data_IF_928567823140
#
_entry.id   IF_928567823140
#
_cell.length_a   1.000
_cell.length_b   1.000
_cell.length_c   1.000
_cell.angle_alpha   90.00
_cell.angle_beta   90.00
_cell.angle_gamma   90.00
#
_symmetry.space_group_name_H-M   'P 1'
#
loop_
_entity.id
_entity.type
_entity.pdbx_description
1 polymer ?
#
# COMPACT_ATOMS: atom_id res chain seq x y z
N UNK A 1 8.24 1.78 2.06
CA UNK A 1 8.10 3.52 2.42
C UNK A 1 7.60 3.16 3.58
N UNK A 2 8.08 3.55 5.03
CA UNK A 2 7.84 4.23 5.85
C UNK A 2 6.93 5.30 5.84
N UNK A 3 6.40 6.26 6.07
CA UNK A 3 5.35 7.32 6.83
C UNK A 3 6.81 8.39 6.67
N UNK A 4 6.75 9.36 5.85
CA UNK A 4 8.06 10.75 5.64
C UNK A 4 9.10 10.28 5.01
N UNK A 5 9.35 8.90 4.24
CA UNK A 5 10.35 8.18 3.32
C UNK A 5 10.70 9.15 2.42
N UNK A 6 11.80 9.08 2.24
CA UNK A 6 12.48 9.87 0.96
C UNK A 6 13.24 8.65 0.45
N UNK A 7 12.94 8.50 -0.85
CA UNK A 7 13.08 7.34 -1.74
C UNK A 7 13.97 7.87 -2.82
N UNK A 8 15.32 7.72 -3.03
CA UNK A 8 16.11 7.73 -3.94
C UNK A 8 16.15 5.96 -4.76
N UNK A 9 15.76 5.70 -5.52
CA UNK A 9 15.35 4.26 -6.26
C UNK A 9 14.32 4.33 -7.20
N UNK A 10 14.94 3.82 -8.22
CA UNK A 10 13.55 3.36 -9.65
C UNK A 10 12.71 2.32 -9.49
N UNK A 11 13.38 1.29 -7.92
CA UNK A 11 12.43 0.33 -7.30
C UNK A 11 12.10 0.72 -5.72
N UNK A 12 10.79 0.52 -5.96
CA UNK A 12 10.02 0.52 -4.56
C UNK A 12 9.39 -0.62 -3.77
N UNK A 13 9.66 -0.99 -2.68
CA UNK A 13 9.71 -1.96 -2.34
C UNK A 13 8.63 -1.71 -1.14
N UNK A 14 7.10 -2.13 -0.72
CA UNK A 14 6.70 -1.64 0.48
C UNK A 14 5.96 -3.30 1.20
N UNK A 15 6.17 -2.93 2.49
CA UNK A 15 6.26 -3.54 3.25
C UNK A 15 4.74 -3.17 4.24
N UNK A 16 4.30 -4.12 4.54
CA UNK A 16 3.07 -3.62 5.59
C UNK A 16 2.88 -5.13 6.93
N UNK A 17 2.38 -4.73 8.18
CA UNK A 17 2.29 -5.55 9.23
C UNK A 17 0.69 -6.06 9.29
N UNK A 18 0.19 -7.61 9.31
CA UNK A 18 -1.13 -7.86 9.43
C UNK A 18 -1.13 -8.11 11.17
N UNK A 19 -2.15 -8.01 11.06
CA UNK A 19 -2.65 -8.12 12.54
C UNK A 19 -2.70 -9.90 12.48
N UNK A 20 -2.74 -10.74 13.57
CA UNK A 20 -3.08 -11.68 14.20
C UNK A 20 -4.09 -12.63 12.80
N UNK A 21 -3.52 -13.80 12.45
CA UNK A 21 -4.74 -14.77 11.61
C UNK A 21 -4.97 -15.40 12.07
N UNK A 22 -6.13 -15.21 12.49
CA UNK A 22 -7.23 -16.52 13.57
C UNK A 22 -8.38 -16.81 12.20
N UNK A 23 -8.39 -18.13 11.28
CA UNK A 23 -9.06 -17.96 10.96
C UNK A 23 -9.02 -18.54 8.99
N UNK A 24 -10.09 -17.95 7.97
CA UNK A 24 -9.88 -17.82 6.81
C UNK A 24 -8.88 -16.96 6.00
N UNK A 25 -8.00 -18.05 4.95
CA UNK A 25 -7.33 -17.17 3.83
C UNK A 25 -7.32 -15.43 4.04
N UNK A 26 -7.05 -14.31 4.52
CA UNK A 26 -7.24 -13.34 3.93
C UNK A 26 -5.96 -12.93 2.53
N UNK A 27 -6.24 -11.42 2.18
CA UNK A 27 -6.07 -10.91 1.05
C UNK A 27 -6.02 -9.92 1.17
N UNK A 28 -5.08 -8.83 1.22
CA UNK A 28 -4.91 -7.29 1.22
C UNK A 28 -5.07 -6.67 -0.27
N UNK A 29 -5.58 -5.82 -0.07
CA UNK A 29 -5.23 -4.54 -1.47
C UNK A 29 -4.54 -3.43 -1.05
N UNK A 30 -3.39 -3.02 -1.37
CA UNK A 30 -2.74 -2.34 -1.52
C UNK A 30 -3.45 -1.06 -2.61
N UNK A 31 -3.22 0.58 -1.95
CA UNK A 31 -3.63 1.37 -3.17
C UNK A 31 -2.94 2.73 -2.80
N UNK A 32 -2.44 3.21 -3.80
CA UNK A 32 -1.05 4.29 -4.09
C UNK A 32 -2.30 5.51 -4.67
N UNK A 33 -2.17 6.26 -4.12
CA UNK A 33 -2.64 7.51 -5.10
C UNK A 33 -1.32 8.84 -4.90
N UNK A 34 -2.16 10.01 -5.76
CA UNK A 34 -1.03 11.28 -5.51
C UNK A 34 -1.57 11.96 -4.89
N UNK A 35 -2.45 12.09 -4.16
CA UNK A 35 -3.22 12.92 -3.22
C UNK A 35 -3.76 12.20 -1.77
N UNK A 36 -3.34 12.97 -0.80
CA UNK A 36 -3.55 12.60 0.73
C UNK A 36 -4.84 11.99 0.97
N UNK A 37 -6.45 12.60 -0.19
CA UNK A 37 -7.43 12.16 0.48
C UNK A 37 -7.88 10.61 -0.18
N UNK A 38 -6.64 10.28 -1.08
CA UNK A 38 -6.86 8.77 -1.85
C UNK A 38 -7.74 8.90 -3.18
N UNK A 39 -7.96 9.98 -3.65
CA UNK A 39 -8.73 10.24 -4.58
C UNK A 39 -8.46 10.29 -5.81
N UNK A 40 -7.00 10.31 -6.27
CA UNK A 40 -6.39 10.45 -7.68
C UNK A 40 -5.57 9.03 -7.47
N UNK A 41 -6.18 7.61 -7.61
CA UNK A 41 -5.39 6.76 -7.88
C UNK A 41 -4.44 6.30 -8.64
N UNK A 42 -3.45 5.71 -8.80
CA UNK A 42 -2.30 5.51 -8.99
C UNK A 42 -2.36 3.89 -9.18
N UNK A 43 -2.39 3.48 -8.13
CA UNK A 43 -2.12 2.33 -8.22
C UNK A 43 -3.48 1.56 -7.25
N UNK A 44 -3.89 -0.03 -7.65
CA UNK A 44 -4.37 -0.51 -6.50
C UNK A 44 -4.55 -2.37 -6.82
N UNK A 45 -3.89 -2.88 -5.91
CA UNK A 45 -3.55 -4.10 -6.50
C UNK A 45 -3.55 -5.49 -5.56
N UNK A 46 -4.62 -6.16 -5.38
CA UNK A 46 -4.90 -7.31 -4.93
C UNK A 46 -3.26 -7.90 -4.41
N UNK A 47 -3.33 -8.36 -3.31
CA UNK A 47 -1.68 -8.78 -2.44
C UNK A 47 -2.21 -10.46 -1.39
N UNK A 48 -1.94 -11.17 -1.99
CA UNK A 48 -1.57 -12.28 -1.50
C UNK A 48 -0.87 -12.38 0.06
N UNK A 49 0.06 -11.32 0.27
CA UNK A 49 1.14 -11.63 1.28
C UNK A 49 1.15 -10.08 1.47
N UNK A 50 2.29 -9.89 2.34
CA UNK A 50 2.11 -8.28 2.80
C UNK A 50 3.17 -7.44 2.44
N UNK A 51 3.79 -7.91 1.10
CA UNK A 51 4.93 -7.32 0.14
C UNK A 51 4.56 -6.79 -0.89
N UNK A 52 4.46 -5.50 -1.60
CA UNK A 52 4.79 -5.26 -2.90
C UNK A 52 5.58 -4.44 -3.57
N UNK A 53 6.21 -5.13 -4.73
CA UNK A 53 7.48 -4.35 -5.32
C UNK A 53 6.90 -2.88 -6.83
N UNK A 54 7.14 -2.14 -6.88
CA UNK A 54 6.98 -1.61 -7.78
C UNK A 54 7.90 -0.86 -8.49
N UNK A 55 8.32 -0.73 -9.92
CA UNK A 55 9.42 -0.09 -10.56
C UNK A 55 8.00 0.80 -11.34
N UNK A 56 8.37 2.20 -12.24
CA UNK A 56 8.07 2.85 -13.15
C UNK A 56 7.37 3.91 -12.38
N UNK A 57 7.17 4.72 -11.53
CA UNK A 57 7.14 5.55 -10.53
C UNK A 57 7.61 6.84 -11.04
N UNK A 58 6.95 7.96 -11.54
CA UNK A 58 8.10 9.04 -11.78
C UNK A 58 8.02 9.98 -10.87
N UNK A 59 8.80 11.08 -10.48
CA UNK A 59 8.98 11.42 -9.61
C UNK A 59 7.96 12.79 -8.75
N UNK A 60 7.93 12.47 -7.59
CA UNK A 60 6.65 12.67 -7.02
C UNK A 60 6.40 12.47 -5.24
N UNK A 61 5.55 12.83 -5.15
CA UNK A 61 4.38 12.48 -3.63
C UNK A 61 3.77 11.72 -3.53
N UNK A 62 3.53 11.06 -3.24
CA UNK A 62 2.68 9.93 -3.17
C UNK A 62 2.24 9.16 -1.53
N UNK A 63 1.00 8.55 -1.76
CA UNK A 63 0.25 8.17 -0.37
C UNK A 63 -0.22 6.58 -0.47
N UNK A 64 0.28 5.89 0.23
CA UNK A 64 -0.37 4.85 0.18
C UNK A 64 -1.48 4.34 1.57
N UNK A 65 -2.01 3.50 0.99
CA UNK A 65 -2.43 2.59 2.38
C UNK A 65 -2.79 1.24 2.23
N UNK A 66 -3.69 0.23 2.75
CA UNK A 66 -3.93 -1.18 2.50
C UNK A 66 -5.18 -1.47 3.27
N UNK A 67 -6.27 -2.35 2.63
CA UNK A 67 -7.11 -3.32 3.89
C UNK A 67 -7.25 -4.43 3.25
N UNK A 68 -7.07 -5.49 4.26
CA UNK A 68 -7.77 -6.84 4.29
C UNK A 68 -9.40 -6.95 4.00
N UNK A 69 -9.17 -7.94 3.32
CA UNK A 69 -10.36 -8.77 2.60
C UNK A 69 -10.37 -10.07 3.12
N UNK A 70 -11.35 -11.14 3.53
CA UNK A 70 -11.53 -12.44 3.69
C UNK A 70 -12.42 -13.51 2.44
N UNK A 71 -12.05 -14.39 2.78
CA UNK A 71 -13.20 -15.46 1.88
C UNK A 71 -14.57 -15.05 2.03
N UNK A 72 -15.01 -14.75 3.23
CA UNK A 72 -16.84 -14.29 3.13
C UNK A 72 -17.16 -12.97 2.94
N UNK A 73 -16.12 -12.11 2.29
CA UNK A 73 -16.44 -11.14 1.74
C UNK A 73 -16.66 -9.77 3.09
N UNK A 74 -15.88 -9.85 4.25
CA UNK A 74 -15.88 -9.09 5.19
C UNK A 74 -14.16 -8.33 4.65
N UNK A 75 -14.51 -6.87 5.49
CA UNK A 75 -13.34 -5.98 5.29
C UNK A 75 -12.46 -5.49 6.69
N UNK A 76 -11.37 -5.32 6.37
CA UNK A 76 -11.33 -4.48 7.93
C UNK A 76 -11.34 -2.97 7.47
N UNK A 77 -10.80 -2.08 8.58
CA UNK A 77 -10.70 -0.51 8.51
C UNK A 77 -9.28 -0.77 7.30
N UNK A 78 -9.60 0.53 6.70
CA UNK A 78 -8.32 0.85 6.15
C UNK A 78 -6.72 0.86 7.01
N UNK A 79 -5.68 1.24 6.83
CA UNK A 79 -4.25 1.70 7.39
C UNK A 79 -4.32 2.77 7.36
N UNK A 80 -3.62 3.36 8.37
CA UNK A 80 -3.83 4.94 8.20
C UNK A 80 -3.01 4.74 6.90
N UNK A 81 -2.96 5.75 6.24
CA UNK A 81 -2.13 6.90 5.14
C UNK A 81 -1.18 7.14 5.83
N UNK A 82 -0.03 6.73 4.86
CA UNK A 82 1.38 6.70 4.82
C UNK A 82 2.14 7.36 3.60
N UNK A 83 2.74 8.74 3.83
CA UNK A 83 2.95 9.55 2.72
C UNK A 83 5.05 9.17 2.35
N UNK A 84 5.46 9.34 0.66
CA UNK A 84 6.89 9.46 1.09
C UNK A 84 7.39 10.10 -0.11
N UNK A 85 7.68 10.77 -0.33
CA UNK A 85 8.78 11.12 -1.44
C UNK A 85 9.69 10.23 -2.49
N UNK A 86 9.19 10.86 -3.61
CA UNK A 86 10.01 9.50 -4.92
C UNK A 86 10.96 10.71 -5.34
N UNK A 87 12.20 10.34 -5.49
CA UNK A 87 12.97 10.97 -6.21
C UNK A 87 14.82 10.15 -6.58
N UNK A 88 14.19 9.11 -7.75
CA UNK A 88 15.46 8.69 -8.11
C UNK A 88 16.57 9.11 -8.59
#
# INVERSE_FOLDING_TARGET
PDDGDFINSAQLDFQWTRGSQTGSSIRDTFFLATDPNMTDLRERRQVKGNTLSLDTLSNGVYYWRVRSYDKAGNTSSYSSTRQFTLQP
#
